data_IF_024850746309
#
_entry.id   IF_024850746309
#
_cell.length_a   1.000
_cell.length_b   1.000
_cell.length_c   1.000
_cell.angle_alpha   90.00
_cell.angle_beta   90.00
_cell.angle_gamma   90.00
#
_symmetry.space_group_name_H-M   'P 1'
#
loop_
_entity.id
_entity.type
_entity.pdbx_description
1 polymer ?
#
# COMPACT_ATOMS: atom_id res chain seq x y z
N UNK A 1 -35.99 17.71 28.11
CA UNK A 1 -34.27 18.37 28.42
C UNK A 1 -33.45 17.61 28.73
N UNK A 2 -32.38 16.96 27.71
CA UNK A 2 -31.49 16.17 27.73
C UNK A 2 -30.69 16.79 28.52
N UNK A 3 -30.18 16.66 29.52
CA UNK A 3 -28.70 17.50 30.26
C UNK A 3 -27.29 16.43 29.94
N UNK A 4 -26.77 17.30 29.32
CA UNK A 4 -25.39 15.97 29.01
C UNK A 4 -24.31 16.34 30.87
N UNK A 5 -24.05 14.98 30.83
CA UNK A 5 -23.39 15.16 32.58
C UNK A 5 -21.77 14.71 31.89
N UNK A 6 -20.85 15.87 31.71
CA UNK A 6 -19.72 14.84 31.21
C UNK A 6 -18.74 14.16 32.05
N UNK A 7 -19.10 14.27 33.81
CA UNK A 7 -18.18 13.45 34.17
C UNK A 7 -18.73 11.86 34.40
N UNK A 8 -19.65 11.47 33.96
CA UNK A 8 -20.27 10.23 33.58
C UNK A 8 -19.50 9.63 32.04
N UNK A 9 -18.80 10.08 31.27
CA UNK A 9 -18.50 9.92 30.22
C UNK A 9 -17.63 8.70 30.19
N UNK A 10 -18.05 7.38 29.93
CA UNK A 10 -17.00 6.38 29.66
C UNK A 10 -15.88 6.14 28.77
N UNK A 11 -16.28 6.89 27.45
CA UNK A 11 -16.05 6.74 25.96
C UNK A 11 -15.54 8.13 25.99
N UNK A 12 -14.50 8.82 25.07
CA UNK A 12 -14.25 10.13 24.75
C UNK A 12 -15.23 10.50 23.51
N UNK A 13 -15.72 11.47 23.55
CA UNK A 13 -16.74 12.16 22.19
C UNK A 13 -15.92 12.00 21.55
N UNK A 14 -15.24 12.50 20.70
CA UNK A 14 -14.35 12.52 19.75
C UNK A 14 -14.21 10.48 19.10
N UNK A 15 -13.79 9.86 20.25
CA UNK A 15 -14.48 8.17 19.53
C UNK A 15 -15.67 8.10 19.72
N UNK A 16 -16.52 8.23 20.41
CA UNK A 16 -17.36 7.96 20.22
C UNK A 16 -18.53 8.84 18.28
N UNK A 17 -17.97 10.12 18.69
CA UNK A 17 -18.58 10.45 17.09
C UNK A 17 -18.06 9.77 15.93
N UNK A 18 -16.70 9.45 16.00
CA UNK A 18 -15.78 8.49 15.50
C UNK A 18 -16.83 7.50 14.69
N UNK A 19 -16.81 6.43 15.81
CA UNK A 19 -18.37 5.38 15.88
C UNK A 19 -19.38 5.51 15.52
N UNK A 20 -19.97 6.39 15.96
CA UNK A 20 -21.12 6.77 15.28
C UNK A 20 -21.32 7.28 13.90
N UNK A 21 -20.26 7.78 13.22
CA UNK A 21 -20.32 8.07 11.62
C UNK A 21 -19.44 6.86 10.68
N UNK A 22 -18.93 6.00 11.64
CA UNK A 22 -18.82 4.61 10.97
C UNK A 22 -19.72 3.67 10.84
N UNK A 23 -20.40 3.40 11.92
CA UNK A 23 -21.84 3.04 12.33
C UNK A 23 -22.58 3.37 11.15
N UNK A 24 -22.67 4.83 11.05
CA UNK A 24 -24.06 5.35 10.13
C UNK A 24 -23.68 5.03 8.77
N UNK A 25 -21.84 5.02 8.29
CA UNK A 25 -21.47 4.92 6.89
C UNK A 25 -21.87 3.18 6.56
N UNK A 26 -21.56 2.45 8.09
CA UNK A 26 -21.80 0.75 7.77
C UNK A 26 -23.23 0.82 7.33
N UNK A 27 -24.13 1.43 8.44
CA UNK A 27 -25.90 1.27 8.15
C UNK A 27 -26.06 1.42 7.22
N UNK A 28 -25.80 2.76 6.37
CA UNK A 28 -26.40 3.20 5.05
C UNK A 28 -26.43 1.92 4.13
N UNK A 29 -25.21 1.22 3.69
CA UNK A 29 -25.41 0.24 3.61
C UNK A 29 -26.19 -1.38 3.70
N UNK A 30 -26.40 -1.20 4.97
CA UNK A 30 -27.48 -2.32 5.08
C UNK A 30 -29.05 -1.80 5.11
N UNK A 31 -29.23 -1.15 5.17
CA UNK A 31 -30.52 0.10 4.92
C UNK A 31 -31.63 -0.75 3.96
N UNK A 32 -30.76 -1.32 2.98
CA UNK A 32 -31.34 -2.05 1.78
C UNK A 32 -32.29 -3.50 2.75
N UNK A 33 -31.88 -3.49 3.43
CA UNK A 33 -32.42 -5.28 4.05
C UNK A 33 -32.69 -4.97 5.48
N UNK A 34 -33.79 -5.05 5.43
CA UNK A 34 -34.62 -4.57 7.17
C UNK A 34 -34.65 -5.93 7.85
N UNK A 35 -33.39 -6.79 7.54
CA UNK A 35 -33.05 -7.82 8.43
C UNK A 35 -31.84 -7.86 8.92
N UNK A 36 -31.24 -7.95 10.06
CA UNK A 36 -29.86 -8.39 10.33
C UNK A 36 -29.21 -9.74 10.57
N UNK A 37 -30.64 -10.80 9.87
CA UNK A 37 -29.73 -12.00 9.93
C UNK A 37 -29.43 -12.01 8.17
N UNK A 38 -30.10 -10.93 7.42
CA UNK A 38 -29.66 -10.70 6.07
C UNK A 38 -27.87 -10.03 5.79
N UNK A 39 -27.12 -9.21 6.60
CA UNK A 39 -26.29 -9.18 6.95
C UNK A 39 -25.12 -10.42 7.06
N UNK A 40 -25.92 -11.45 7.25
CA UNK A 40 -25.61 -12.62 7.68
C UNK A 40 -25.30 -13.70 6.43
N UNK A 41 -25.75 -13.44 5.63
CA UNK A 41 -25.60 -14.12 3.69
C UNK A 41 -24.54 -13.84 3.80
N UNK A 42 -23.50 -14.89 3.72
CA UNK A 42 -22.10 -14.92 2.86
C UNK A 42 -22.04 -14.19 1.54
N UNK A 43 -21.53 -12.69 1.35
CA UNK A 43 -21.09 -11.85 0.43
C UNK A 43 -20.53 -12.48 -0.52
N UNK A 44 -21.02 -12.90 -1.43
CA UNK A 44 -19.72 -13.33 -2.58
C UNK A 44 -19.21 -12.25 -3.30
N UNK A 45 -17.81 -12.22 -3.41
CA UNK A 45 -16.46 -11.48 -3.12
C UNK A 45 -17.00 -10.50 -4.01
N UNK A 46 -17.68 -10.27 -5.08
CA UNK A 46 -18.38 -9.38 -5.99
C UNK A 46 -19.61 -9.05 -6.14
N UNK A 47 -20.41 -9.83 -5.19
CA UNK A 47 -21.48 -8.56 -4.77
C UNK A 47 -21.88 -7.56 -4.84
N UNK A 48 -22.49 -7.29 -5.43
CA UNK A 48 -23.26 -5.69 -5.64
C UNK A 48 -22.06 -5.00 -6.79
N UNK A 49 -21.08 -5.54 -7.35
CA UNK A 49 -20.43 -5.10 -8.26
C UNK A 49 -20.24 -5.02 -9.94
N UNK A 50 -21.09 -6.39 -9.39
CA UNK A 50 -21.34 -6.89 -10.98
C UNK A 50 -22.23 -6.28 -11.75
N UNK A 51 -21.93 -5.39 -12.88
CA UNK A 51 -23.59 -4.85 -13.15
C UNK A 51 -23.07 -4.92 -15.16
N UNK A 52 -24.43 -5.01 -15.94
CA UNK A 52 -24.95 -5.23 -16.65
C UNK A 52 -24.60 -4.11 -17.84
N UNK A 53 -24.04 -4.19 -18.82
CA UNK A 53 -23.60 -3.32 -19.57
C UNK A 53 -24.66 -2.79 -21.03
N UNK A 54 -25.89 -3.67 -20.84
CA UNK A 54 -26.86 -2.98 -21.79
C UNK A 54 -27.85 -2.38 -20.67
N UNK A 55 -28.47 -2.46 -19.37
CA UNK A 55 -29.31 -1.48 -18.84
C UNK A 55 -28.50 -1.37 -17.66
N UNK A 56 -27.57 -1.24 -17.44
CA UNK A 56 -26.79 -0.72 -16.09
C UNK A 56 -27.44 -1.29 -14.74
N UNK A 57 -28.40 -2.08 -14.74
CA UNK A 57 -28.68 -3.08 -13.35
C UNK A 57 -27.83 -3.71 -12.98
N UNK A 58 -27.75 -3.59 -11.56
CA UNK A 58 -26.77 -5.34 -11.01
C UNK A 58 -27.24 -6.52 -11.82
N UNK A 59 -26.01 -7.27 -11.58
CA UNK A 59 -26.05 -8.55 -12.27
C UNK A 59 -26.30 -9.33 -10.44
N UNK A 60 -27.79 -10.25 -10.28
CA UNK A 60 -28.27 -10.85 -8.72
C UNK A 60 -27.85 -12.04 -9.83
N UNK A 61 -27.67 -13.28 -7.82
CA UNK A 61 -27.49 -14.56 -8.35
C UNK A 61 -28.47 -15.17 -8.56
N UNK A 62 -28.77 -16.31 -9.49
CA UNK A 62 -29.70 -17.04 -9.94
C UNK A 62 -29.87 -18.64 -9.69
N UNK A 63 -28.74 -18.96 -9.42
CA UNK A 63 -28.72 -20.37 -8.69
C UNK A 63 -27.82 -20.39 -8.10
N UNK A 64 -27.38 -21.06 -7.05
CA UNK A 64 -26.29 -21.81 -6.30
C UNK A 64 -24.91 -21.01 -6.52
N UNK A 65 -24.48 -20.90 -7.44
CA UNK A 65 -22.93 -21.03 -7.96
C UNK A 65 -23.16 -19.58 -9.27
N UNK A 66 -24.06 -19.31 -9.89
CA UNK A 66 -24.49 -18.48 -11.31
C UNK A 66 -25.05 -17.27 -11.04
N UNK A 67 -24.36 -15.94 -11.47
CA UNK A 67 -25.10 -14.46 -11.67
C UNK A 67 -25.72 -14.45 -13.12
N UNK A 68 -26.96 -13.83 -13.31
CA UNK A 68 -27.70 -13.10 -13.97
C UNK A 68 -28.16 -11.76 -14.37
N UNK A 69 -28.51 -11.02 -15.33
CA UNK A 69 -28.74 -9.65 -14.99
C UNK A 69 -30.45 -9.84 -14.35
N UNK A 70 -30.70 -8.71 -13.09
CA UNK A 70 -31.64 -8.86 -12.84
C UNK A 70 -32.90 -8.81 -13.40
N UNK A 71 -32.55 -7.80 -14.07
CA UNK A 71 -33.70 -6.93 -15.05
C UNK A 71 -33.74 -8.06 -16.35
N UNK A 72 -33.53 -8.89 -16.60
CA UNK A 72 -33.69 -9.81 -17.69
C UNK A 72 -34.38 -10.84 -17.30
N UNK A 73 -34.87 -11.05 -16.01
CA UNK A 73 -35.98 -12.18 -15.33
C UNK A 73 -37.30 -11.22 -15.63
N UNK A 74 -37.23 -10.00 -15.88
CA UNK A 74 -38.70 -9.13 -15.40
C UNK A 74 -38.53 -8.91 -16.63
N UNK A 75 -37.87 -9.27 -18.01
CA UNK A 75 -38.48 -9.18 -19.36
C UNK A 75 -37.63 -7.68 -19.69
N UNK A 76 -36.85 -6.90 -19.04
CA UNK A 76 -36.88 -5.48 -18.80
C UNK A 76 -35.20 -5.51 -19.67
N UNK A 77 -34.80 -6.51 -20.25
CA UNK A 77 -33.19 -6.61 -20.37
C UNK A 77 -32.80 -7.57 -21.61
N UNK A 78 -32.20 -7.34 -22.38
CA UNK A 78 -31.90 -8.47 -23.19
C UNK A 78 -30.50 -9.47 -23.16
N UNK A 79 -30.19 -9.21 -22.39
CA UNK A 79 -28.93 -9.68 -21.43
C UNK A 79 -29.47 -11.07 -20.90
N UNK A 80 -29.40 -12.35 -21.57
CA UNK A 80 -30.04 -13.33 -20.70
C UNK A 80 -28.66 -14.23 -20.33
N UNK A 81 -27.23 -14.24 -20.55
CA UNK A 81 -26.12 -14.68 -20.07
C UNK A 81 -25.90 -14.97 -18.80
N UNK A 82 -25.80 -16.47 -18.16
CA UNK A 82 -25.49 -16.72 -17.09
C UNK A 82 -24.05 -16.82 -16.79
N UNK A 83 -23.58 -16.22 -15.98
CA UNK A 83 -22.18 -16.87 -15.46
C UNK A 83 -21.75 -16.63 -14.03
N UNK A 84 -20.87 -18.09 -14.15
CA UNK A 84 -20.86 -19.05 -12.66
C UNK A 84 -19.92 -18.07 -11.68
N UNK A 85 -19.66 -18.06 -10.70
CA UNK A 85 -19.23 -17.63 -10.13
C UNK A 85 -17.66 -17.55 -9.94
N UNK A 86 -17.42 -19.38 -9.80
CA UNK A 86 -15.95 -19.51 -10.13
C UNK A 86 -15.22 -18.94 -11.27
N UNK A 87 -16.36 -18.98 -12.33
CA UNK A 87 -15.87 -18.25 -13.84
C UNK A 87 -15.83 -16.61 -13.89
N UNK A 88 -16.41 -15.76 -13.30
CA UNK A 88 -16.64 -14.48 -12.88
C UNK A 88 -14.80 -13.85 -12.51
N UNK A 89 -14.45 -14.66 -10.85
CA UNK A 89 -13.62 -14.51 -9.84
C UNK A 89 -12.75 -15.10 -10.54
N UNK A 90 -12.12 -16.34 -11.63
CA UNK A 90 -11.10 -16.10 -12.17
C UNK A 90 -10.59 -15.23 -13.44
N UNK A 91 -11.08 -14.70 -13.85
CA UNK A 91 -11.17 -13.80 -15.22
C UNK A 91 -11.01 -12.62 -14.21
N UNK A 92 -11.54 -12.21 -13.33
CA UNK A 92 -11.16 -10.72 -12.74
C UNK A 92 -10.12 -11.17 -11.99
N UNK A 93 -9.69 -11.47 -11.14
CA UNK A 93 -8.40 -12.55 -10.73
C UNK A 93 -7.56 -12.27 -11.19
N UNK A 94 -7.54 -12.63 -13.23
CA UNK A 94 -6.45 -12.93 -13.41
C UNK A 94 -5.57 -12.08 -14.41
N UNK A 95 -6.92 -10.93 -14.51
CA UNK A 95 -6.91 -9.31 -15.31
C UNK A 95 -5.96 -8.98 -14.13
N UNK A 96 -7.00 -9.31 -13.03
CA UNK A 96 -6.19 -7.46 -11.88
C UNK A 96 -4.84 -8.40 -12.03
N UNK A 97 -4.56 -9.68 -11.82
CA UNK A 97 -2.72 -9.98 -11.50
C UNK A 97 -2.11 -9.63 -12.65
N UNK A 98 -2.48 -9.58 -13.84
CA UNK A 98 -1.87 -9.10 -15.17
C UNK A 98 -1.72 -7.93 -14.73
N UNK A 99 -2.63 -6.51 -14.50
CA UNK A 99 -1.88 -5.32 -14.30
C UNK A 99 -1.64 -5.20 -13.27
N UNK A 100 -1.49 -5.56 -12.18
CA UNK A 100 -0.49 -5.83 -10.74
C UNK A 100 1.07 -5.94 -11.32
N UNK A 101 1.41 -7.04 -11.96
CA UNK A 101 2.38 -7.85 -12.44
C UNK A 101 2.87 -7.01 -14.14
N UNK A 102 1.87 -5.87 -14.16
CA UNK A 102 2.73 -5.04 -15.70
C UNK A 102 4.38 -4.30 -15.49
N UNK A 103 5.03 -4.77 -16.20
CA UNK A 103 6.05 -3.55 -16.02
C UNK A 103 6.37 -2.53 -15.48
N UNK A 104 5.02 -1.65 -15.70
CA UNK A 104 5.06 -0.42 -15.30
C UNK A 104 4.51 -0.93 -13.51
N UNK A 105 3.80 -1.30 -13.11
CA UNK A 105 3.33 -1.49 -11.72
C UNK A 105 4.73 -2.14 -10.78
N UNK A 106 5.31 -3.07 -11.61
CA UNK A 106 6.82 -3.01 -11.00
C UNK A 106 7.81 -2.69 -10.92
N UNK A 107 8.08 -1.83 -11.92
CA UNK A 107 8.94 -0.99 -11.73
C UNK A 107 8.04 0.27 -10.53
N UNK A 108 6.86 1.17 -10.71
CA UNK A 108 6.73 1.82 -9.36
C UNK A 108 6.67 1.51 -8.39
N UNK A 109 6.74 -0.06 -7.93
CA UNK A 109 6.65 -0.62 -6.61
C UNK A 109 8.06 -0.73 -6.55
N UNK A 110 9.25 -0.85 -7.17
CA UNK A 110 10.51 -1.02 -7.54
C UNK A 110 11.09 0.65 -6.77
N UNK A 111 10.55 1.30 -7.57
CA UNK A 111 11.23 2.73 -7.27
C UNK A 111 10.48 3.49 -5.79
N UNK A 112 9.26 3.01 -5.26
CA UNK A 112 8.61 3.53 -3.83
C UNK A 112 9.69 2.35 -2.68
N UNK A 113 9.93 1.38 -3.15
CA UNK A 113 10.27 0.46 -2.15
C UNK A 113 11.81 1.09 -2.21
N UNK A 114 12.55 1.03 -3.00
CA UNK A 114 14.29 1.90 -2.70
C UNK A 114 13.81 3.55 -2.41
N UNK A 115 12.91 3.99 -2.36
CA UNK A 115 12.80 5.45 -1.70
C UNK A 115 12.73 5.14 -0.73
N UNK A 116 12.04 4.29 -0.13
CA UNK A 116 11.38 4.02 1.18
C UNK A 116 12.75 3.51 1.95
N UNK A 117 13.67 2.93 1.76
CA UNK A 117 14.64 1.93 2.02
C UNK A 117 15.85 3.09 2.18
N UNK A 118 16.39 4.18 1.24
CA UNK A 118 16.79 5.08 0.95
C UNK A 118 16.89 5.96 2.09
N UNK A 119 15.32 6.67 2.76
CA UNK A 119 14.73 7.24 3.88
C UNK A 119 15.37 6.46 5.27
N UNK A 120 14.56 5.36 5.17
CA UNK A 120 15.26 4.01 6.83
C UNK A 120 16.42 3.94 6.80
N UNK A 121 17.25 3.56 5.76
CA UNK A 121 19.03 3.46 5.83
C UNK A 121 20.06 4.48 6.26
N UNK A 122 20.03 5.66 5.28
CA UNK A 122 20.21 6.74 4.98
C UNK A 122 20.67 7.13 6.24
N UNK A 123 19.52 7.81 7.65
CA UNK A 123 19.27 8.63 8.40
C UNK A 123 20.37 8.15 9.10
N UNK A 124 20.65 6.78 9.80
CA UNK A 124 21.20 6.27 11.25
C UNK A 124 22.41 6.18 10.25
N UNK A 125 22.67 5.67 8.78
CA UNK A 125 24.53 5.48 9.06
C UNK A 125 24.74 6.48 8.38
N UNK A 126 24.70 7.48 7.69
CA UNK A 126 25.06 8.67 6.77
C UNK A 126 25.28 9.66 8.53
N UNK A 127 24.24 9.78 8.54
CA UNK A 127 24.22 10.67 10.28
C UNK A 127 25.42 10.49 10.93
N UNK A 128 25.69 8.80 11.03
CA UNK A 128 27.08 8.47 12.06
C UNK A 128 28.64 8.67 11.15
N UNK A 129 28.45 8.29 10.05
CA UNK A 129 29.83 9.03 9.09
C UNK A 129 29.75 10.43 9.18
N UNK A 130 28.52 10.86 9.37
CA UNK A 130 28.83 12.87 8.94
C UNK A 130 29.72 13.31 10.65
N UNK A 131 28.74 12.48 11.59
CA UNK A 131 29.11 12.83 13.31
C UNK A 131 30.77 12.43 13.27
N UNK A 132 31.05 10.75 12.58
CA UNK A 132 32.60 10.54 12.54
C UNK A 132 33.76 11.45 12.12
N UNK A 133 32.96 12.22 10.46
CA UNK A 133 33.95 13.06 10.03
C UNK A 133 34.60 14.29 10.47
N UNK A 134 32.97 14.85 11.32
CA UNK A 134 33.56 15.63 12.43
C UNK A 134 34.17 15.55 13.31
N UNK A 135 33.89 14.75 14.23
CA UNK A 135 35.13 14.32 15.54
C UNK A 135 36.85 14.30 14.64
N UNK A 136 36.88 13.76 13.56
CA UNK A 136 38.34 13.42 12.87
C UNK A 136 38.69 14.97 12.53
N UNK A 137 37.70 15.84 12.22
CA UNK A 137 38.21 16.99 11.59
C UNK A 137 38.60 18.33 12.96
N UNK A 138 37.63 17.41 14.04
CA UNK A 138 38.29 18.56 15.70
C UNK A 138 39.29 17.76 15.89
N UNK A 139 39.39 16.64 16.08
CA UNK A 139 40.73 16.14 16.42
C UNK A 139 42.21 16.47 15.61
N UNK A 140 41.77 16.26 14.11
CA UNK A 140 43.28 16.95 13.35
C UNK A 140 43.69 18.24 13.65
N UNK A 141 42.66 19.60 13.68
CA UNK A 141 42.35 20.78 14.52
C UNK A 141 43.40 20.78 15.41
N UNK A 142 42.94 20.03 16.41
CA UNK A 142 43.92 20.06 17.97
C UNK A 142 44.79 19.45 17.46
N UNK A 143 45.44 18.92 17.07
CA UNK A 143 47.06 18.30 16.55
C UNK A 143 47.28 18.86 15.58
N UNK A 144 47.05 19.82 14.66
CA UNK A 144 47.80 20.98 14.00
C UNK A 144 47.64 22.30 14.96
N UNK A 145 46.88 22.52 15.70
CA UNK A 145 47.22 23.81 17.19
C UNK A 145 48.57 23.47 17.53
N UNK A 146 48.96 22.06 18.19
CA UNK A 146 49.84 22.08 19.06
C UNK A 146 51.11 21.78 17.75
N UNK A 147 51.10 21.48 16.74
CA UNK A 147 52.09 21.37 15.64
C UNK A 147 52.66 23.08 15.97
N UNK A 148 51.65 23.88 15.70
CA UNK A 148 51.61 25.18 15.44
C UNK A 148 52.61 26.30 16.71
N UNK A 149 52.18 25.54 17.70
CA UNK A 149 52.36 25.85 19.13
C UNK A 149 53.89 25.46 19.62
N UNK A 150 54.13 24.25 19.10
CA UNK A 150 55.81 23.64 18.96
C UNK A 150 56.57 24.77 18.04
N UNK A 151 56.23 24.94 16.76
CA UNK A 151 56.72 25.90 15.69
C UNK A 151 56.91 27.24 16.08
N UNK A 152 56.23 27.77 17.15
CA UNK A 152 56.39 29.06 17.56
C UNK A 152 57.51 28.65 19.08
N UNK A 153 58.21 27.69 19.31
CA UNK A 153 58.66 27.31 20.20
C UNK A 153 58.62 26.88 21.60
N UNK A 154 57.60 26.49 21.69
CA UNK A 154 56.95 25.76 22.80
C UNK A 154 57.88 24.40 22.85
N UNK A 155 57.97 23.94 24.29
CA UNK A 155 58.79 22.46 24.33
C UNK A 155 57.84 21.54 23.92
N UNK A 156 58.54 20.61 23.16
CA UNK A 156 57.42 19.41 22.51
C UNK A 156 57.34 18.37 23.87
N UNK A 157 57.91 18.58 25.06
CA UNK A 157 57.84 16.76 25.97
C UNK A 157 56.14 17.45 27.25
N UNK A 158 55.93 19.08 26.43
CA UNK A 158 54.90 19.28 27.06
C UNK A 158 53.55 18.76 26.35
N UNK A 159 53.62 18.72 24.99
CA UNK A 159 52.60 18.01 24.70
C UNK A 159 52.62 16.82 24.23
N UNK A 160 53.92 15.79 24.40
CA UNK A 160 54.23 14.78 23.85
C UNK A 160 52.81 13.63 24.68
N UNK A 161 52.55 13.41 25.13
CA UNK A 161 51.22 12.81 25.70
C UNK A 161 49.85 13.21 25.02
N UNK A 162 49.79 14.48 24.75
CA UNK A 162 48.53 14.93 24.36
C UNK A 162 48.58 14.88 22.98
N UNK A 163 49.62 14.87 22.05
CA UNK A 163 49.38 14.38 20.83
C UNK A 163 49.32 12.75 20.29
N UNK A 164 50.28 12.01 21.39
CA UNK A 164 49.98 10.71 21.70
C UNK A 164 48.00 9.94 21.83
N UNK A 165 47.11 10.75 22.91
CA UNK A 165 45.97 10.93 23.03
C UNK A 165 45.15 10.97 21.96
N UNK A 166 45.93 12.48 21.36
CA UNK A 166 44.90 12.69 20.00
C UNK A 166 45.14 11.64 18.56
N UNK A 167 46.39 11.46 18.47
CA UNK A 167 46.68 10.63 17.11
C UNK A 167 45.94 8.61 17.85
N UNK A 168 45.94 8.49 18.83
CA UNK A 168 44.74 7.20 19.43
C UNK A 168 43.36 7.63 19.04
N UNK A 169 42.99 9.00 19.48
CA UNK A 169 41.34 9.04 18.96
C UNK A 169 41.16 9.41 17.12
N UNK A 170 41.95 9.79 16.80
CA UNK A 170 42.08 9.85 15.15
C UNK A 170 42.62 8.50 14.67
N UNK A 171 42.75 7.34 15.27
CA UNK A 171 42.83 5.80 14.90
C UNK A 171 42.26 5.59 15.20
N UNK A 172 41.25 5.90 16.27
CA UNK A 172 39.73 5.12 16.48
C UNK A 172 38.67 5.82 16.03
N UNK A 173 38.74 6.96 15.44
CA UNK A 173 36.98 7.47 14.52
C UNK A 173 37.69 7.17 13.47
N UNK A 174 39.50 7.05 12.66
CA UNK A 174 39.41 6.08 10.99
C UNK A 174 38.82 4.92 11.30
N UNK A 175 38.90 4.19 12.24
CA UNK A 175 38.18 2.41 12.68
C UNK A 175 36.67 2.54 12.31
N UNK A 176 36.43 3.80 13.26
CA UNK A 176 34.54 3.54 13.12
C UNK A 176 34.03 4.24 11.90
N UNK A 177 34.73 5.27 10.96
CA UNK A 177 34.84 5.51 9.58
C UNK A 177 34.38 4.33 8.80
N UNK A 178 35.67 3.51 9.20
CA UNK A 178 36.00 2.04 7.86
C UNK A 178 34.44 1.36 8.39
N UNK A 179 34.44 0.57 9.51
CA UNK A 179 33.27 0.27 9.95
C UNK A 179 31.85 0.45 9.48
N UNK A 180 31.55 1.84 9.86
CA UNK A 180 30.27 2.57 8.77
C UNK A 180 30.38 2.60 7.57
N UNK A 181 31.53 2.81 6.98
CA UNK A 181 31.55 2.69 4.89
C UNK A 181 31.40 1.38 5.05
N UNK A 182 31.38 0.10 5.83
CA UNK A 182 31.45 -1.27 5.17
C UNK A 182 30.16 -1.71 5.18
N UNK A 183 29.66 -1.06 6.22
CA UNK A 183 28.35 -1.45 6.88
C UNK A 183 27.28 -0.61 5.79
N UNK A 184 27.62 0.31 4.97
CA UNK A 184 26.46 1.14 3.90
C UNK A 184 26.93 0.43 2.96
N UNK A 185 28.47 0.10 2.77
CA UNK A 185 28.48 -1.00 1.17
C UNK A 185 27.44 -2.28 0.84
N UNK A 186 27.72 -2.67 2.59
CA UNK A 186 27.38 -4.33 2.56
C UNK A 186 25.69 -4.17 2.43
N UNK A 187 25.24 -2.86 2.88
CA UNK A 187 23.46 -2.57 2.73
C UNK A 187 23.39 -2.68 1.44
N UNK A 188 24.04 -2.06 0.44
CA UNK A 188 23.94 -1.62 -0.87
C UNK A 188 24.02 -2.84 -1.73
N UNK A 189 24.80 -3.70 -1.79
CA UNK A 189 25.07 -5.16 -1.98
C UNK A 189 24.26 -5.77 -1.83
N UNK A 190 22.94 -5.52 -0.93
CA UNK A 190 21.62 -6.88 -0.74
C UNK A 190 20.79 -6.16 -2.02
N UNK A 191 20.95 -6.95 -3.18
CA UNK A 191 19.86 -6.92 -4.26
C UNK A 191 18.90 -8.07 -4.07
N UNK A 192 17.73 -7.49 -3.58
CA UNK A 192 16.73 -8.46 -3.24
C UNK A 192 16.14 -7.95 -4.28
N UNK A 193 15.78 -9.60 -4.98
CA UNK A 193 14.60 -8.88 -6.14
C UNK A 193 13.16 -8.61 -5.75
N UNK A 194 13.00 -7.23 -5.92
CA UNK A 194 12.09 -7.05 -5.29
C UNK A 194 11.09 -7.54 -6.47
N UNK A 195 10.68 -7.53 -7.85
CA UNK A 195 9.88 -7.97 -8.36
C UNK A 195 9.42 -9.53 -7.90
N UNK A 196 10.57 -10.09 -7.71
CA UNK A 196 9.94 -11.74 -7.11
C UNK A 196 9.08 -11.51 -5.88
N UNK A 197 9.79 -10.59 -4.93
CA UNK A 197 8.95 -10.47 -3.57
C UNK A 197 7.42 -9.90 -4.06
N UNK A 198 7.58 -8.88 -4.57
CA UNK A 198 6.01 -8.52 -5.58
C UNK A 198 5.13 -9.55 -5.44
N UNK A 199 5.60 -10.27 -6.96
CA UNK A 199 5.06 -11.28 -7.43
C UNK A 199 4.26 -12.02 -6.41
N UNK A 200 5.02 -12.73 -5.39
CA UNK A 200 4.85 -13.51 -4.22
C UNK A 200 3.97 -12.31 -3.46
N UNK A 201 3.43 -11.42 -2.98
CA UNK A 201 2.90 -10.85 -2.54
C UNK A 201 0.95 -10.51 -3.16
N UNK A 202 1.48 -10.21 -4.47
CA UNK A 202 0.14 -10.57 -5.00
C UNK A 202 -0.61 -11.95 -5.24
N UNK A 203 0.54 -12.67 -5.17
CA UNK A 203 -0.03 -14.39 -5.44
C UNK A 203 -0.81 -14.56 -3.71
N UNK A 204 -0.06 -14.13 -2.97
CA UNK A 204 -0.52 -14.83 -1.38
C UNK A 204 -1.62 -13.47 -1.16
N UNK A 205 -1.93 -12.39 -1.78
CA UNK A 205 -3.43 -11.78 -1.77
C UNK A 205 -4.48 -12.21 -2.53
N UNK A 206 -4.20 -12.72 -3.67
CA UNK A 206 -5.24 -13.82 -4.81
C UNK A 206 -5.80 -15.16 -3.65
N UNK A 207 -4.93 -15.25 -2.97
CA UNK A 207 -5.10 -17.14 -1.93
C UNK A 207 -5.85 -16.38 -1.03
N UNK A 208 -5.37 -15.51 -0.04
CA UNK A 208 -6.36 -14.79 0.69
C UNK A 208 -8.01 -14.26 0.69
N UNK A 209 -8.17 -13.71 -0.65
CA UNK A 209 -9.33 -13.23 -0.90
C UNK A 209 -10.15 -14.03 -1.48
N UNK A 210 -9.84 -15.16 -1.69
CA UNK A 210 -10.23 -16.51 -2.05
C UNK A 210 -10.85 -17.63 -0.47
N UNK A 211 -10.51 -16.59 0.59
CA UNK A 211 -10.52 -17.76 1.68
C UNK A 211 -12.29 -17.23 1.96
N UNK A 212 -13.08 -18.55 2.09
CA UNK A 212 -14.64 -18.55 2.48
C UNK A 212 -14.59 -17.54 4.35
N UNK A 213 -13.75 -17.86 4.96
CA UNK A 213 -13.77 -16.86 6.07
C UNK A 213 -13.40 -15.67 6.17
N UNK A 214 -12.84 -15.12 5.35
CA UNK A 214 -12.36 -13.44 4.70
C UNK A 214 -12.93 -13.30 4.12
N UNK A 215 -14.03 -13.79 3.25
CA UNK A 215 -14.73 -13.17 2.11
C UNK A 215 -15.46 -11.36 2.43
N UNK A 216 -15.94 -11.25 3.21
CA UNK A 216 -16.87 -9.98 4.15
C UNK A 216 -15.49 -8.69 3.97
N UNK A 217 -14.18 -9.45 4.85
CA UNK A 217 -13.28 -8.52 4.65
C UNK A 217 -12.44 -8.01 3.03
N UNK A 218 -12.28 -9.23 2.54
CA UNK A 218 -11.62 -9.19 1.06
C UNK A 218 -13.21 -8.36 0.59
N UNK A 219 -14.02 -8.56 0.29
CA UNK A 219 -14.99 -7.25 -0.64
C UNK A 219 -15.13 -5.82 -0.08
N UNK A 220 -14.96 -5.80 1.40
CA UNK A 220 -14.37 -4.09 1.75
C UNK A 220 -13.29 -3.97 0.98
N UNK A 221 -12.15 -4.53 0.43
CA UNK A 221 -10.93 -4.13 0.19
C UNK A 221 -10.92 -4.15 -1.19
N UNK A 222 -11.81 -4.98 -1.90
CA UNK A 222 -11.79 -4.53 -3.45
C UNK A 222 -13.53 -3.79 -4.13
N UNK A 223 -13.92 -3.34 -2.83
CA UNK A 223 -14.53 -2.04 -3.35
C UNK A 223 -14.03 -0.74 -3.10
N UNK A 224 -12.83 -0.76 -2.62
CA UNK A 224 -11.78 0.49 -2.32
C UNK A 224 -11.47 0.18 -4.23
N UNK A 225 -10.84 -0.47 -4.49
CA UNK A 225 -9.74 -1.07 -5.50
C UNK A 225 -10.72 -1.01 -7.01
N UNK A 226 -11.79 -1.65 -7.06
CA UNK A 226 -12.86 -1.65 -7.91
C UNK A 226 -13.89 -1.28 -8.17
N UNK A 227 -14.12 -0.49 -9.05
CA UNK A 227 -15.53 0.58 -8.68
C UNK A 227 -16.83 -0.45 -9.34
N UNK A 228 -16.55 -0.86 -10.46
CA UNK A 228 -17.68 -1.77 -10.87
C UNK A 228 -16.93 -2.65 -11.98
N UNK A 229 -17.45 -4.10 -12.08
CA UNK A 229 -17.35 -4.61 -13.06
C UNK A 229 -18.31 -5.10 -14.54
N UNK A 230 -18.82 -4.47 -15.31
CA UNK A 230 -19.12 -4.54 -16.47
C UNK A 230 -19.60 -5.82 -17.53
N UNK A 231 -20.51 -6.27 -17.42
CA UNK A 231 -20.94 -7.69 -17.90
C UNK A 231 -21.76 -7.43 -19.14
N UNK A 232 -21.19 -7.30 -20.65
CA UNK A 232 -21.84 -7.17 -21.62
C UNK A 232 -21.65 -8.75 -22.45
N UNK A 233 -23.13 -9.50 -23.36
CA UNK A 233 -23.06 -10.03 -24.31
C UNK A 233 -22.13 -10.28 -25.25
N UNK A 234 -21.29 -10.57 -25.61
CA UNK A 234 -20.46 -10.81 -26.76
C UNK A 234 -20.14 -11.85 -27.31
N UNK A 235 -20.15 -12.11 -28.69
CA UNK A 235 -20.32 -13.72 -28.91
C UNK A 235 -19.01 -14.31 -29.28
N UNK A 236 -18.26 -13.16 -29.56
CA UNK A 236 -16.56 -13.92 -29.42
C UNK A 236 -15.59 -13.75 -28.22
N UNK A 237 -16.24 -13.31 -27.35
CA UNK A 237 -15.94 -13.33 -25.71
C UNK A 237 -15.99 -14.99 -25.18
N UNK A 238 -14.96 -15.35 -24.40
CA UNK A 238 -15.36 -16.59 -23.33
C UNK A 238 -16.96 -16.60 -22.84
N UNK A 239 -17.22 -17.78 -23.28
CA UNK A 239 -18.76 -17.56 -23.03
C UNK A 239 -19.70 -16.98 -23.36
N UNK A 240 -19.38 -16.34 -24.23
CA UNK A 240 -20.57 -15.33 -25.04
C UNK A 240 -20.74 -14.00 -23.91
N UNK A 241 -19.59 -13.69 -23.06
CA UNK A 241 -19.85 -12.47 -22.25
C UNK A 241 -18.55 -11.90 -21.91
N UNK A 242 -18.61 -10.73 -22.52
CA UNK A 242 -17.31 -9.67 -22.30
C UNK A 242 -17.22 -9.01 -20.62
N UNK A 243 -16.67 -9.10 -20.00
CA UNK A 243 -16.13 -8.47 -18.97
C UNK A 243 -15.13 -7.20 -19.15
N UNK A 244 -15.45 -6.06 -18.19
CA UNK A 244 -14.12 -4.98 -18.50
C UNK A 244 -14.68 -4.33 -16.50
N UNK A 245 -13.69 -4.96 -16.20
CA UNK A 245 -12.95 -4.35 -14.51
C UNK A 245 -13.26 -2.32 -14.60
N UNK A 246 -13.68 -1.86 -14.25
CA UNK A 246 -13.29 -0.33 -14.59
C UNK A 246 -13.03 -0.56 -12.65
N UNK A 247 -11.26 -0.52 -12.69
CA UNK A 247 -10.34 -0.47 -11.57
C UNK A 247 -10.02 0.98 -11.37
N UNK A 248 -9.12 1.63 -10.05
CA UNK A 248 -8.61 2.69 -9.65
C UNK A 248 -7.27 2.15 -9.31
N UNK A 249 -6.74 1.67 -9.94
CA UNK A 249 -5.44 0.43 -9.31
C UNK A 249 -4.16 1.08 -9.28
N UNK A 250 -4.33 2.75 -9.88
CA UNK A 250 -3.35 3.49 -9.92
C UNK A 250 -3.20 4.19 -8.49
N UNK A 251 -4.15 3.98 -7.77
CA UNK A 251 -4.27 4.59 -5.79
C UNK A 251 -3.72 3.94 -5.02
N UNK A 252 -3.57 2.55 -5.29
CA UNK A 252 -2.54 1.45 -4.38
C UNK A 252 -1.92 1.67 -4.46
N UNK A 253 -0.53 1.92 -5.31
CA UNK A 253 0.66 1.55 -5.11
C UNK A 253 1.19 2.96 -4.55
N UNK A 254 2.01 2.45 -3.86
CA UNK A 254 2.58 3.77 -2.39
C UNK A 254 3.67 4.73 -3.62
N UNK A 255 3.52 5.60 -3.21
CA UNK A 255 4.00 6.81 -4.36
C UNK A 255 3.23 7.66 -5.08
N UNK A 256 1.77 7.20 -5.15
CA UNK A 256 0.41 8.33 -5.37
C UNK A 256 0.99 9.21 -4.67
N UNK A 257 1.75 10.42 -5.08
CA UNK A 257 1.49 11.72 -4.08
C UNK A 257 0.22 12.08 -4.50
N UNK A 258 -0.88 12.50 -3.19
CA UNK A 258 -1.78 13.09 -3.52
C UNK A 258 -1.30 14.39 -3.50
N UNK A 259 -1.60 14.53 -4.87
CA UNK A 259 -2.05 16.59 -4.84
C UNK A 259 -3.09 17.03 -4.82
N UNK A 260 -2.86 17.79 -3.15
CA UNK A 260 -4.46 18.14 -2.72
C UNK A 260 -4.64 19.38 -3.57
N UNK A 261 -5.16 19.05 -4.40
CA UNK A 261 -5.88 20.09 -5.47
C UNK A 261 -7.62 19.89 -5.17
N UNK A 262 -8.08 20.21 -4.50
CA UNK A 262 -9.67 20.29 -4.46
C UNK A 262 -9.62 20.62 -6.17
N UNK A 263 -10.70 20.31 -6.72
CA UNK A 263 -11.45 20.29 -8.27
C UNK A 263 -10.60 19.54 -9.24
N UNK A 264 -10.94 18.16 -9.37
CA UNK A 264 -11.19 17.60 -10.62
C UNK A 264 -11.55 16.44 -10.15
N UNK A 265 -12.78 16.58 -10.41
CA UNK A 265 -13.46 14.78 -10.20
C UNK A 265 -13.34 14.25 -11.14
N UNK A 266 -12.42 13.35 -11.40
CA UNK A 266 -12.36 12.33 -12.78
C UNK A 266 -10.56 11.48 -12.43
N UNK A 267 -11.57 10.98 -11.66
CA UNK A 267 -10.40 9.87 -11.33
C UNK A 267 -10.40 8.91 -12.65
N UNK A 268 -9.12 8.91 -12.82
CA UNK A 268 -8.60 7.98 -14.22
C UNK A 268 -9.27 6.39 -13.69
N UNK A 269 -10.54 5.50 -14.16
CA UNK A 269 -11.26 4.98 -14.41
C UNK A 269 -10.39 4.23 -15.39
N UNK A 270 -9.17 2.92 -15.06
CA UNK A 270 -8.70 2.10 -16.13
C UNK A 270 -9.86 1.07 -16.25
N UNK A 271 -10.33 0.72 -17.82
CA UNK A 271 -11.69 -0.29 -18.31
C UNK A 271 -9.91 -1.44 -18.85
N UNK A 272 -10.29 -2.29 -18.11
CA UNK A 272 -9.60 -3.90 -18.36
C UNK A 272 -10.79 -4.44 -18.98
N UNK A 273 -10.07 -5.10 -20.41
CA UNK A 273 -11.00 -5.85 -20.77
C UNK A 273 -10.64 -7.28 -20.33
N UNK A 274 -11.46 -8.33 -19.77
CA UNK A 274 -11.27 -9.94 -19.22
C UNK A 274 -11.77 -10.35 -20.44
#
# INVERSE_FOLDING_TARGET
MEIEIPQLRIVPQELWDAVQAELARRSTRCRAAANPVAARRSRHLFSGLLICGCCGKPYVKHSRTSFKCGEARKGACTNYVAISQKRIEARVFGRLREAFLSPESTARFQAAVTAEREKLGAIDIEGEITRLEGARGEARSRLAGIMTSIEQGAPYALFKARTEELDAEITAVEDGLAKARARLSARDSVQVDIAQVYARAVERMEMLLGDPDLVEQAREFLAVLIHRIVLTPDEKAAHGLGAVIEADHCSLLPGGVGDETTAAADRRITSIPC
#
